data_IF_558782876377
#
_entry.id   IF_558782876377
#
_cell.length_a   1.000
_cell.length_b   1.000
_cell.length_c   1.000
_cell.angle_alpha   90.00
_cell.angle_beta   90.00
_cell.angle_gamma   90.00
#
_symmetry.space_group_name_H-M   'P 1'
#
loop_
_entity.id
_entity.type
_entity.pdbx_description
1 polymer ?
#
# COMPACT_ATOMS: atom_id res chain seq x y z
N UNK A 1 18.98 30.86 1.20
CA UNK A 1 18.03 29.83 2.19
C UNK A 1 17.67 28.74 1.11
N UNK A 2 18.23 27.73 1.03
CA UNK A 2 17.79 26.49 -0.34
C UNK A 2 16.90 26.29 0.67
N UNK A 3 15.36 26.28 -0.45
CA UNK A 3 14.07 25.71 0.10
C UNK A 3 14.17 23.82 0.29
N UNK A 4 14.77 23.80 1.24
CA UNK A 4 14.10 22.34 1.58
C UNK A 4 12.76 21.91 1.22
N UNK A 5 12.50 21.34 0.26
CA UNK A 5 11.57 20.87 0.01
C UNK A 5 10.88 20.03 1.50
N UNK A 6 9.43 20.26 2.28
CA UNK A 6 8.80 19.43 3.49
C UNK A 6 8.26 18.41 2.76
N UNK A 7 8.44 17.16 4.06
CA UNK A 7 8.07 15.97 3.51
C UNK A 7 6.47 16.18 4.10
N UNK A 8 5.57 15.19 3.12
CA UNK A 8 4.43 14.67 3.45
C UNK A 8 4.20 13.31 3.74
N UNK A 9 3.48 12.61 4.85
CA UNK A 9 2.94 11.98 6.02
C UNK A 9 1.92 11.06 5.22
N UNK A 10 1.49 10.21 4.53
CA UNK A 10 0.04 9.79 4.08
C UNK A 10 -0.35 8.64 4.67
N UNK A 11 -1.18 8.69 5.66
CA UNK A 11 -1.26 7.27 6.97
C UNK A 11 -2.82 7.38 7.32
N UNK A 12 -2.85 6.17 7.51
CA UNK A 12 -4.15 5.80 8.99
C UNK A 12 -3.50 5.57 10.09
N UNK A 13 -4.17 5.57 10.99
CA UNK A 13 -3.77 5.53 12.56
C UNK A 13 -4.58 4.09 12.93
N UNK A 14 -4.12 3.55 13.90
CA UNK A 14 -4.24 2.40 14.62
C UNK A 14 -5.17 2.55 16.07
N UNK A 15 -6.46 3.13 15.66
CA UNK A 15 -7.29 3.29 16.85
C UNK A 15 -8.33 2.38 17.19
N UNK A 16 -8.81 1.94 18.44
CA UNK A 16 -10.01 1.71 18.67
C UNK A 16 -11.58 2.57 18.33
N UNK A 17 -11.21 3.66 17.26
CA UNK A 17 -12.38 3.89 17.10
C UNK A 17 -12.18 4.42 15.05
N UNK A 18 -13.47 4.63 14.98
CA UNK A 18 -13.61 4.80 13.20
C UNK A 18 -12.54 5.80 12.68
N UNK A 19 -12.71 6.75 13.43
CA UNK A 19 -11.60 7.62 12.59
C UNK A 19 -9.98 8.15 13.04
N UNK A 20 -9.78 6.57 13.44
CA UNK A 20 -8.40 6.30 13.49
C UNK A 20 -8.05 5.52 11.82
N UNK A 21 -9.40 4.72 11.52
CA UNK A 21 -8.61 4.46 9.90
C UNK A 21 -9.47 4.75 8.93
N UNK A 22 -8.99 6.06 8.87
CA UNK A 22 -9.20 7.33 8.03
C UNK A 22 -7.85 8.15 7.47
N UNK A 23 -7.90 8.62 6.25
CA UNK A 23 -6.83 9.61 5.94
C UNK A 23 -6.36 10.56 6.66
N UNK A 24 -5.05 10.36 7.36
CA UNK A 24 -4.23 11.38 7.92
C UNK A 24 -3.30 11.92 7.15
N UNK A 25 -2.64 13.09 7.83
CA UNK A 25 -1.73 14.15 6.90
C UNK A 25 -0.73 14.34 7.95
N UNK A 26 0.44 14.11 7.73
CA UNK A 26 1.59 15.05 8.64
C UNK A 26 2.84 15.67 7.62
N UNK A 27 3.73 16.93 8.02
CA UNK A 27 4.22 17.50 7.44
C UNK A 27 5.44 17.26 8.35
N UNK A 28 6.69 17.30 7.84
CA UNK A 28 7.83 17.35 8.11
C UNK A 28 9.09 18.28 7.24
N UNK A 29 9.70 18.88 7.88
CA UNK A 29 10.73 19.51 7.44
C UNK A 29 12.40 19.03 6.96
N UNK A 30 11.97 17.89 8.31
CA UNK A 30 13.67 16.88 8.62
C UNK A 30 13.08 15.44 8.04
N UNK A 31 11.85 14.59 7.74
CA UNK A 31 11.54 13.52 8.05
C UNK A 31 11.74 13.08 9.11
N UNK A 32 12.07 13.41 10.11
CA UNK A 32 12.16 13.15 11.83
C UNK A 32 10.99 13.63 12.60
N UNK A 33 11.03 14.88 12.42
CA UNK A 33 9.88 15.85 13.72
C UNK A 33 8.37 16.00 12.33
N UNK A 34 7.46 15.63 12.89
CA UNK A 34 6.43 15.44 12.34
C UNK A 34 5.27 16.01 12.96
N UNK A 35 4.69 17.12 12.08
CA UNK A 35 3.66 17.70 12.61
C UNK A 35 2.32 17.54 12.04
N UNK A 36 1.01 16.87 12.98
CA UNK A 36 -0.08 16.36 12.45
C UNK A 36 -0.84 17.56 11.30
N UNK A 37 -1.24 17.46 10.14
CA UNK A 37 -2.11 18.46 9.80
C UNK A 37 -3.85 18.25 10.23
N UNK A 38 -4.23 19.66 10.25
CA UNK A 38 -5.73 19.30 10.51
C UNK A 38 -6.66 19.11 11.99
N UNK A 39 -5.07 19.25 12.76
CA UNK A 39 -5.62 19.40 14.53
C UNK A 39 -5.15 17.72 14.51
N UNK A 40 -4.71 16.86 13.98
CA UNK A 40 -4.84 15.37 14.25
C UNK A 40 -6.22 14.83 13.55
N UNK A 41 -7.26 15.31 12.82
CA UNK A 41 -8.30 14.66 12.63
C UNK A 41 -8.16 14.62 10.62
N UNK A 42 -8.61 13.35 10.53
CA UNK A 42 -9.13 13.00 9.65
C UNK A 42 -9.02 14.12 7.84
N UNK A 43 -8.15 14.10 7.16
CA UNK A 43 -8.66 14.93 6.04
C UNK A 43 -9.18 14.73 5.08
N UNK A 44 -9.28 12.76 4.84
CA UNK A 44 -10.86 12.35 4.11
C UNK A 44 -11.20 11.17 4.59
N UNK A 45 -12.55 11.74 4.61
CA UNK A 45 -13.43 10.48 5.18
C UNK A 45 -13.78 9.19 4.18
N UNK A 46 -13.33 7.87 4.28
CA UNK A 46 -14.25 7.21 3.68
C UNK A 46 -15.09 6.71 4.14
N UNK A 47 -16.62 7.17 3.31
CA UNK A 47 -18.19 6.71 3.81
C UNK A 47 -18.71 5.85 2.38
N UNK A 48 -17.92 4.99 1.69
CA UNK A 48 -17.93 4.07 0.61
C UNK A 48 -17.44 2.56 1.29
N UNK A 49 -18.15 1.63 0.79
CA UNK A 49 -17.28 0.32 1.16
C UNK A 49 -17.58 -0.23 2.51
N UNK A 50 -16.29 -0.40 3.28
CA UNK A 50 -16.36 -0.93 4.53
C UNK A 50 -16.53 0.67 5.54
N UNK A 51 -16.10 2.02 5.64
CA UNK A 51 -16.09 2.84 6.16
C UNK A 51 -14.97 3.43 6.63
N UNK A 52 -14.01 2.55 6.35
CA UNK A 52 -12.73 2.90 6.40
C UNK A 52 -11.84 2.71 5.94
N UNK A 53 -10.00 3.02 5.87
CA UNK A 53 -9.62 3.06 5.06
C UNK A 53 -7.86 2.62 5.68
N UNK A 54 -6.96 1.84 5.36
CA UNK A 54 -5.62 1.35 5.78
C UNK A 54 -4.54 1.59 4.39
N UNK A 55 -3.37 1.53 4.97
CA UNK A 55 -2.18 1.49 3.80
C UNK A 55 -2.55 2.47 2.68
N UNK A 56 -2.39 3.04 3.32
CA UNK A 56 -3.02 4.77 2.04
C UNK A 56 -1.48 5.23 1.65
N UNK A 57 -1.09 5.06 0.09
CA UNK A 57 -0.45 5.35 -0.89
C UNK A 57 -1.24 6.95 -1.28
N UNK A 58 -0.13 7.38 -1.72
CA UNK A 58 -0.40 8.87 -2.93
C UNK A 58 1.18 8.96 -4.03
N UNK A 59 0.24 9.53 -4.72
CA UNK A 59 1.24 9.77 -6.41
C UNK A 59 1.51 10.65 -6.75
N UNK A 60 2.35 11.98 -6.77
CA UNK A 60 1.93 13.09 -8.23
C UNK A 60 2.25 12.11 -9.48
N UNK A 61 1.55 12.36 -10.02
CA UNK A 61 1.12 11.91 -11.51
C UNK A 61 1.97 12.96 -12.31
N UNK A 62 2.08 12.84 -13.54
CA UNK A 62 2.59 13.51 -14.71
C UNK A 62 2.16 14.40 -14.90
N UNK A 63 0.86 14.21 -15.26
CA UNK A 63 -0.48 15.87 -15.38
C UNK A 63 -0.15 16.79 -13.88
N UNK A 64 0.12 16.68 -13.09
CA UNK A 64 0.66 17.50 -11.52
C UNK A 64 -0.74 16.80 -11.02
N UNK A 65 -1.29 16.21 -11.17
CA UNK A 65 -2.72 15.89 -10.14
C UNK A 65 -1.81 14.92 -9.17
N UNK A 66 -3.14 14.82 -8.07
CA UNK A 66 -2.65 13.83 -6.95
C UNK A 66 -3.57 12.40 -6.97
N UNK A 67 -2.96 11.48 -7.07
CA UNK A 67 -3.90 10.15 -6.89
C UNK A 67 -3.67 9.89 -5.78
N UNK A 68 -4.66 9.06 -4.77
CA UNK A 68 -4.71 8.71 -3.62
C UNK A 68 -5.34 7.33 -3.50
N UNK A 69 -5.00 5.85 -3.39
CA UNK A 69 -5.52 4.97 -2.75
C UNK A 69 -5.05 4.56 -1.80
N UNK A 70 -6.01 3.27 -1.23
CA UNK A 70 -6.33 2.87 0.10
C UNK A 70 -7.01 1.36 0.26
N UNK A 71 -6.42 0.56 1.21
CA UNK A 71 -7.04 -0.24 1.11
C UNK A 71 -8.60 -0.23 1.90
N UNK A 72 -9.52 -0.53 1.18
CA UNK A 72 -11.27 -0.27 1.64
C UNK A 72 -10.95 -1.54 2.64
N UNK A 73 -10.53 -1.14 4.14
CA UNK A 73 -10.76 -1.99 5.07
C UNK A 73 -11.32 -1.07 6.57
N UNK A 74 -12.20 -1.19 7.42
CA UNK A 74 -12.23 -0.96 8.84
C UNK A 74 -12.30 -1.74 9.34
N UNK A 75 -11.00 -2.28 10.48
CA UNK A 75 -10.85 -3.72 11.18
C UNK A 75 -11.54 -3.12 12.51
N UNK A 76 -11.86 -2.23 12.69
CA UNK A 76 -12.78 -1.91 14.17
C UNK A 76 -14.31 -2.21 13.99
N UNK A 77 -14.65 -1.99 12.91
CA UNK A 77 -15.97 -2.84 12.27
C UNK A 77 -15.91 -4.23 12.29
N UNK A 78 -15.15 -4.46 12.30
CA UNK A 78 -15.03 -6.06 11.65
C UNK A 78 -14.23 -6.94 13.26
N UNK A 79 -13.72 -6.53 14.15
CA UNK A 79 -13.81 -6.90 15.79
C UNK A 79 -15.09 -7.32 16.39
N UNK A 80 -14.83 -8.12 17.29
CA UNK A 80 -15.91 -8.86 18.24
C UNK A 80 -15.93 -8.21 19.59
N UNK A 81 -16.42 -8.41 20.14
CA UNK A 81 -16.90 -7.92 21.65
C UNK A 81 -15.67 -7.74 22.32
N UNK A 82 -14.66 -9.05 22.72
CA UNK A 82 -13.69 -8.55 22.83
C UNK A 82 -12.43 -7.78 22.21
N UNK A 83 -12.66 -7.21 20.98
CA UNK A 83 -11.86 -6.55 20.15
C UNK A 83 -10.87 -7.73 19.45
N UNK A 84 -10.83 -8.94 19.19
CA UNK A 84 -10.33 -10.13 18.43
C UNK A 84 -10.51 -9.63 16.68
N UNK A 85 -9.94 -9.86 16.09
CA UNK A 85 -9.41 -9.03 14.44
C UNK A 85 -9.58 -11.24 13.85
N UNK A 86 -10.64 -11.00 13.07
CA UNK A 86 -10.34 -12.65 12.31
C UNK A 86 -9.93 -12.15 11.29
N UNK A 87 -8.41 -12.35 10.99
CA UNK A 87 -7.71 -11.74 9.78
C UNK A 87 -8.04 -12.96 8.93
N UNK A 88 -8.13 -14.14 8.83
CA UNK A 88 -9.00 -15.34 8.38
C UNK A 88 -10.17 -15.14 7.45
N UNK A 89 -10.99 -14.26 7.96
CA UNK A 89 -12.28 -14.19 7.26
C UNK A 89 -12.18 -12.78 6.79
N UNK A 90 -11.00 -11.43 6.68
CA UNK A 90 -10.71 -10.48 5.82
C UNK A 90 -10.11 -11.22 4.93
N UNK A 91 -9.21 -11.93 4.93
CA UNK A 91 -8.59 -12.34 3.91
C UNK A 91 -9.33 -12.80 2.54
N UNK A 92 -10.54 -13.69 3.27
CA UNK A 92 -11.28 -14.48 2.48
C UNK A 92 -12.49 -13.60 1.78
N UNK A 93 -12.97 -13.05 2.77
CA UNK A 93 -14.30 -12.24 2.59
C UNK A 93 -14.20 -10.50 2.46
N UNK A 94 -13.09 -9.86 2.46
CA UNK A 94 -12.48 -8.75 2.52
C UNK A 94 -13.54 -7.88 1.07
N UNK A 95 -13.09 -6.70 1.08
CA UNK A 95 -13.28 -5.83 -0.30
C UNK A 95 -12.35 -6.36 -1.36
N UNK A 96 -12.94 -6.17 -2.77
CA UNK A 96 -12.49 -6.56 -3.72
C UNK A 96 -12.23 -4.81 -4.63
N UNK A 97 -12.36 -3.92 -3.57
CA UNK A 97 -12.05 -2.35 -4.17
C UNK A 97 -11.08 -1.85 -3.50
N UNK A 98 -10.22 -0.88 -4.10
CA UNK A 98 -9.28 0.04 -3.14
C UNK A 98 -10.18 1.18 -3.34
N UNK A 99 -10.01 1.99 -2.02
CA UNK A 99 -10.87 3.34 -2.25
C UNK A 99 -9.64 4.46 -2.96
N UNK A 100 -10.19 5.56 -3.71
CA UNK A 100 -9.79 6.15 -4.51
C UNK A 100 -10.00 7.49 -4.61
N UNK A 101 -9.65 8.60 -4.17
CA UNK A 101 -9.27 10.08 -4.33
C UNK A 101 -8.42 10.67 -5.73
N UNK A 102 -8.95 11.75 -6.35
CA UNK A 102 -7.90 12.68 -7.11
C UNK A 102 -8.03 14.11 -6.32
N UNK A 103 -6.62 14.54 -6.39
CA UNK A 103 -6.67 16.32 -6.14
C UNK A 103 -5.59 17.02 -7.07
N UNK A 104 -5.61 18.04 -7.46
CA UNK A 104 -4.79 18.93 -7.57
C UNK A 104 -4.06 20.03 -6.73
N UNK A 105 -4.41 19.65 -6.00
CA UNK A 105 -3.86 20.71 -4.79
C UNK A 105 -3.64 20.32 -3.30
N UNK A 106 -3.63 19.20 -2.91
CA UNK A 106 -3.99 18.33 -1.79
C UNK A 106 -4.55 18.95 -0.91
N UNK A 107 -5.80 19.93 -0.93
CA UNK A 107 -6.76 20.94 0.08
C UNK A 107 -8.01 20.41 -0.58
N UNK A 108 -8.28 20.32 -1.69
CA UNK A 108 -9.54 20.67 -2.49
C UNK A 108 -9.20 18.49 -3.05
N UNK A 109 -10.59 17.72 -3.07
CA UNK A 109 -10.51 16.25 -3.15
C UNK A 109 -11.88 15.86 -3.75
N UNK A 110 -11.43 14.85 -4.75
CA UNK A 110 -12.61 14.86 -5.38
C UNK A 110 -13.79 14.03 -4.49
N UNK A 111 -14.76 13.56 -4.71
CA UNK A 111 -15.41 12.39 -4.34
C UNK A 111 -14.73 11.00 -4.37
N UNK A 112 -15.03 9.78 -3.19
CA UNK A 112 -14.24 8.69 -2.81
C UNK A 112 -15.14 8.44 -4.44
N UNK A 113 -14.16 7.33 -4.71
CA UNK A 113 -14.32 6.11 -5.44
C UNK A 113 -14.08 4.38 -5.03
N UNK A 114 -14.50 3.87 -5.03
CA UNK A 114 -14.30 2.62 -5.18
C UNK A 114 -13.86 1.58 -6.39
N UNK A 115 -12.76 1.45 -6.71
CA UNK A 115 -11.93 0.91 -8.00
C UNK A 115 -12.09 -0.46 -7.62
N UNK A 116 -13.11 -1.21 -8.90
CA UNK A 116 -12.92 -2.55 -8.76
C UNK A 116 -12.32 -3.06 -10.15
N UNK A 117 -11.46 -4.16 -10.13
CA UNK A 117 -10.53 -4.50 -11.20
C UNK A 117 -10.81 -5.76 -12.21
N UNK A 118 -12.30 -6.03 -11.54
CA UNK A 118 -12.66 -7.20 -12.56
C UNK A 118 -12.72 -8.83 -12.31
N UNK A 119 -12.19 -9.00 -10.93
CA UNK A 119 -11.44 -10.16 -10.30
C UNK A 119 -12.50 -10.47 -9.29
N UNK A 120 -13.94 -11.54 -9.32
CA UNK A 120 -14.10 -12.18 -8.48
C UNK A 120 -13.74 -12.86 -7.52
N UNK A 121 -12.86 -13.48 -8.25
CA UNK A 121 -11.80 -14.68 -7.16
C UNK A 121 -10.86 -14.32 -6.26
N UNK A 122 -10.57 -12.98 -6.10
CA UNK A 122 -9.99 -12.47 -5.15
C UNK A 122 -10.75 -12.61 -3.29
N UNK A 123 -9.90 -12.85 -2.56
CA UNK A 123 -10.62 -12.91 -0.95
C UNK A 123 -10.61 -11.42 -0.10
N UNK A 124 -9.03 -10.44 -1.02
CA UNK A 124 -9.13 -9.00 -0.34
C UNK A 124 -8.25 -8.83 -1.55
N UNK A 125 -7.92 -7.26 -1.09
CA UNK A 125 -7.26 -6.53 -1.98
C UNK A 125 -7.00 -5.51 -0.73
N UNK A 126 -5.50 -5.69 -0.58
CA UNK A 126 -4.67 -4.63 0.59
C UNK A 126 -3.13 -4.09 0.44
N UNK A 127 -3.32 -3.23 1.19
CA UNK A 127 -2.05 -2.34 0.62
C UNK A 127 -1.20 -2.02 -0.80
N UNK A 128 -2.57 -1.30 -1.27
CA UNK A 128 -1.64 -0.90 -2.73
C UNK A 128 -0.93 0.62 -2.78
N UNK A 129 0.14 0.20 -3.80
CA UNK A 129 1.14 0.65 -4.36
C UNK A 129 0.84 1.33 -5.51
N UNK A 130 1.76 2.62 -5.87
CA UNK A 130 1.25 3.23 -7.18
C UNK A 130 3.25 3.45 -7.25
N UNK A 131 3.22 2.17 -8.48
CA UNK A 131 5.00 3.28 -9.76
C UNK A 131 4.23 3.09 -10.62
N UNK A 132 5.08 4.73 -10.88
CA UNK A 132 5.23 5.44 -12.25
C UNK A 132 6.56 5.08 -13.24
N UNK A 133 5.71 3.80 -14.48
CA UNK A 133 6.85 3.41 -15.28
C UNK A 133 7.10 4.38 -16.26
N UNK A 134 8.29 5.09 -16.65
CA UNK A 134 8.68 5.95 -16.84
C UNK A 134 8.74 5.75 -18.39
N UNK A 135 9.45 4.22 -19.12
CA UNK A 135 9.64 3.52 -19.69
C UNK A 135 8.21 3.51 -20.73
N UNK A 136 7.11 2.86 -20.16
CA UNK A 136 6.03 2.62 -20.86
C UNK A 136 4.71 3.65 -20.46
N UNK A 137 5.02 4.88 -19.90
CA UNK A 137 4.61 6.16 -19.41
C UNK A 137 3.00 5.70 -18.82
N UNK A 138 3.12 5.21 -18.00
CA UNK A 138 1.77 4.35 -17.57
C UNK A 138 2.36 3.54 -15.47
N UNK A 139 1.22 4.06 -15.10
CA UNK A 139 1.43 3.33 -13.56
C UNK A 139 1.10 2.30 -13.39
N UNK A 140 2.04 1.18 -12.56
CA UNK A 140 1.81 0.05 -11.86
C UNK A 140 1.12 0.30 -10.82
N UNK A 141 0.03 -0.47 -10.56
CA UNK A 141 -0.68 -0.59 -9.34
C UNK A 141 0.02 -2.08 -8.49
N UNK A 142 0.06 -1.65 -7.36
CA UNK A 142 0.22 -3.42 -6.89
C UNK A 142 -0.62 -3.35 -5.64
N UNK A 143 -0.95 -4.87 -5.14
CA UNK A 143 -1.38 -4.65 -3.67
C UNK A 143 -1.44 -6.49 -3.87
N UNK A 144 -1.47 -6.41 -2.26
CA UNK A 144 -1.80 -7.96 -1.66
C UNK A 144 -3.46 -8.45 -2.02
N UNK A 145 -3.63 -10.36 -2.71
CA UNK A 145 -4.74 -10.47 -2.46
C UNK A 145 -4.09 -12.04 -1.79
N UNK A 146 -5.80 -12.90 -1.29
CA UNK A 146 -5.69 -13.97 -1.30
C UNK A 146 -6.44 -14.56 -2.80
N UNK A 147 -6.60 -15.90 -3.10
CA UNK A 147 -7.61 -16.36 -4.36
C UNK A 147 -8.32 -17.72 -4.18
N UNK A 148 -9.28 -17.45 -4.91
CA UNK A 148 -10.08 -18.71 -4.56
C UNK A 148 -9.44 -20.10 -4.51
N UNK A 149 -8.60 -20.03 -5.74
CA UNK A 149 -7.49 -21.04 -5.76
C UNK A 149 -6.26 -22.34 -4.85
N UNK A 150 -6.04 -20.86 -4.12
CA UNK A 150 -5.55 -21.39 -3.11
C UNK A 150 -6.29 -21.58 -1.58
N UNK A 151 -7.48 -21.60 -1.76
CA UNK A 151 -8.25 -21.39 -0.50
C UNK A 151 -8.50 -20.34 -0.16
N UNK A 152 -7.85 -19.46 -0.52
CA UNK A 152 -7.69 -17.80 0.01
C UNK A 152 -6.61 -18.37 1.21
N UNK A 153 -5.95 -18.93 1.50
CA UNK A 153 -5.18 -19.10 2.44
C UNK A 153 -3.67 -19.19 1.60
N UNK A 154 -3.16 -18.24 0.77
CA UNK A 154 -1.89 -17.68 0.41
C UNK A 154 -2.22 -16.81 -0.11
N UNK A 155 -1.40 -15.34 0.57
CA UNK A 155 -1.61 -14.12 -0.23
C UNK A 155 -0.15 -13.77 -1.05
N UNK A 156 -0.40 -13.07 -2.44
CA UNK A 156 0.59 -12.39 -3.31
C UNK A 156 0.58 -11.41 -3.76
N UNK A 157 1.54 -10.72 -4.28
CA UNK A 157 1.34 -9.44 -5.11
C UNK A 157 0.99 -9.55 -5.93
N UNK A 158 -0.45 -8.64 -6.02
CA UNK A 158 -0.97 -9.12 -7.98
C UNK A 158 -1.33 -7.29 -8.29
N UNK A 159 -1.07 -7.18 -9.73
CA UNK A 159 -1.03 -5.69 -10.15
C UNK A 159 -2.21 -5.61 -11.32
N UNK A 160 -2.14 -4.24 -11.64
CA UNK A 160 -2.80 -3.98 -12.89
C UNK A 160 -1.89 -2.99 -13.29
N UNK A 161 -2.08 -2.01 -14.37
CA UNK A 161 -1.66 -0.89 -15.07
C UNK A 161 -2.94 -0.16 -15.90
N UNK A 162 -2.25 1.11 -15.67
CA UNK A 162 -3.21 2.75 -16.15
C UNK A 162 -2.54 3.79 -16.38
N UNK A 163 -2.78 4.23 -17.60
CA UNK A 163 -2.58 5.69 -17.84
C UNK A 163 -3.10 6.41 -17.08
N UNK A 164 -4.43 6.67 -16.39
CA UNK A 164 -4.84 8.03 -16.35
C UNK A 164 -6.20 7.58 -15.20
N UNK A 165 -5.85 6.37 -14.26
CA UNK A 165 -6.80 6.01 -13.29
C UNK A 165 -8.18 6.06 -13.66
N UNK A 166 -8.24 5.88 -15.14
CA UNK A 166 -9.81 5.87 -15.11
C UNK A 166 -10.51 4.05 -15.89
N UNK A 167 -9.08 3.89 -16.89
CA UNK A 167 -9.04 2.59 -17.05
C UNK A 167 -7.72 1.84 -16.92
N UNK A 168 -8.33 0.24 -16.64
CA UNK A 168 -7.28 -0.11 -16.00
C UNK A 168 -6.74 -1.69 -16.90
N UNK A 169 -6.07 -2.27 -16.82
CA UNK A 169 -5.59 -3.79 -17.03
C UNK A 169 -5.89 -4.61 -16.20
N UNK A 170 -6.55 -5.82 -16.97
CA UNK A 170 -6.82 -6.69 -16.32
C UNK A 170 -5.68 -6.91 -14.86
N UNK A 171 -6.20 -7.44 -13.51
CA UNK A 171 -5.09 -7.68 -12.99
C UNK A 171 -4.43 -9.45 -13.20
N UNK A 172 -3.09 -9.38 -12.97
CA UNK A 172 -2.17 -10.30 -12.89
C UNK A 172 -1.53 -10.82 -11.90
N UNK A 173 -0.76 -11.85 -12.04
CA UNK A 173 0.06 -11.85 -10.95
C UNK A 173 1.67 -11.52 -10.65
N UNK A 174 1.73 -10.40 -10.13
CA UNK A 174 2.92 -9.77 -10.28
C UNK A 174 4.19 -10.51 -9.12
N UNK A 175 4.00 -10.52 -8.28
CA UNK A 175 4.93 -11.25 -7.86
C UNK A 175 4.71 -12.39 -6.57
N UNK A 176 4.83 -13.67 -6.07
CA UNK A 176 5.03 -14.51 -5.30
C UNK A 176 6.02 -15.51 -4.63
N UNK A 177 5.41 -16.11 -3.12
CA UNK A 177 6.95 -16.84 -2.34
C UNK A 177 6.71 -18.20 -2.52
N UNK A 178 6.77 -19.05 -2.04
CA UNK A 178 6.44 -19.77 -1.10
C UNK A 178 5.61 -19.57 0.09
N UNK A 179 6.26 -18.74 0.59
CA UNK A 179 5.52 -18.26 2.30
C UNK A 179 4.47 -16.90 1.27
N UNK A 180 3.51 -16.85 2.43
CA UNK A 180 2.45 -15.63 2.41
C UNK A 180 3.45 -14.31 2.28
N UNK A 181 3.04 -13.40 1.58
CA UNK A 181 3.72 -12.05 1.11
C UNK A 181 2.28 -10.87 1.13
N UNK A 182 3.01 -9.50 1.63
CA UNK A 182 2.22 -8.61 1.83
C UNK A 182 3.08 -7.74 1.86
N UNK A 183 1.98 -6.10 1.75
CA UNK A 183 2.91 -4.70 2.03
C UNK A 183 4.15 -4.57 0.90
N UNK A 184 3.95 -4.85 -0.21
CA UNK A 184 5.00 -4.79 -1.33
C UNK A 184 5.35 -3.03 -1.47
N UNK A 185 6.55 -2.79 -1.70
CA UNK A 185 7.19 -1.41 -2.27
C UNK A 185 7.63 -1.49 -3.15
N UNK A 186 7.57 -0.72 -4.43
CA UNK A 186 8.77 -0.71 -5.41
C UNK A 186 9.10 0.57 -6.37
N UNK A 187 10.45 0.34 -5.67
CA UNK A 187 10.99 2.06 -6.47
C UNK A 187 12.18 1.61 -7.48
N UNK A 188 12.92 2.23 -8.37
CA UNK A 188 13.56 2.68 -9.13
C UNK A 188 14.70 3.01 -8.16
N UNK A 189 16.07 2.79 -8.56
CA UNK A 189 17.38 3.24 -7.81
C UNK A 189 18.80 2.89 -8.37
N UNK A 190 19.35 3.43 -9.00
CA UNK A 190 20.55 3.04 -9.92
C UNK A 190 20.37 2.10 -10.54
N UNK A 191 19.32 2.67 -11.72
CA UNK A 191 18.96 1.32 -12.94
C UNK A 191 18.35 0.47 -12.21
N UNK A 192 18.02 -0.09 -11.62
CA UNK A 192 17.26 -0.99 -10.53
C UNK A 192 16.01 -1.10 -10.19
N UNK A 193 15.39 -1.95 -10.32
CA UNK A 193 13.99 -2.04 -9.58
C UNK A 193 14.36 -3.11 -7.97
N UNK A 194 13.87 -2.48 -6.94
CA UNK A 194 13.89 -2.68 -5.99
C UNK A 194 12.51 -2.88 -4.83
N UNK A 195 12.28 -4.04 -4.84
CA UNK A 195 11.14 -4.59 -4.63
C UNK A 195 10.69 -4.90 -3.31
N UNK A 196 10.82 -4.26 -1.99
CA UNK A 196 10.58 -4.55 -0.23
C UNK A 196 9.09 -5.08 -0.20
N UNK A 197 9.17 -6.14 0.27
CA UNK A 197 7.83 -7.12 1.22
C UNK A 197 7.65 -7.61 2.24
N UNK A 198 6.81 -7.36 2.96
CA UNK A 198 6.84 -8.28 4.31
C UNK A 198 6.67 -9.79 3.95
N UNK A 199 7.76 -10.77 4.78
CA UNK A 199 7.52 -12.31 4.35
C UNK A 199 6.52 -12.70 5.80
N UNK A 200 5.15 -12.90 5.55
CA UNK A 200 4.51 -13.15 7.19
C UNK A 200 4.60 -14.18 7.66
N UNK A 201 5.30 -15.11 7.20
CA UNK A 201 6.26 -16.44 8.06
C UNK A 201 7.44 -16.52 8.50
N UNK A 202 8.22 -17.31 9.09
CA UNK A 202 9.23 -17.55 9.69
C UNK A 202 10.16 -17.42 8.35
N UNK A 203 11.61 -16.50 8.94
CA UNK A 203 11.47 -15.69 9.08
C UNK A 203 10.95 -14.52 8.74
N UNK A 204 9.88 -13.91 9.97
CA UNK A 204 8.82 -12.94 9.69
C UNK A 204 9.71 -11.42 9.20
N UNK A 205 8.90 -10.47 8.71
CA UNK A 205 9.94 -9.02 8.49
C UNK A 205 9.96 -8.65 6.95
N UNK A 206 10.42 -7.20 7.07
CA UNK A 206 10.98 -7.05 5.35
C UNK A 206 11.95 -7.88 4.86
N UNK A 207 11.74 -8.06 3.83
CA UNK A 207 12.32 -8.73 2.57
C UNK A 207 12.60 -7.69 1.47
N UNK A 208 13.69 -7.72 0.45
CA UNK A 208 14.17 -7.45 -0.30
C UNK A 208 14.39 -7.76 -1.87
N UNK A 209 14.22 -7.66 -3.04
CA UNK A 209 14.70 -7.98 -4.02
C UNK A 209 14.87 -7.16 -4.66
N UNK A 210 16.11 -7.20 -5.97
CA UNK A 210 16.41 -6.27 -7.33
C UNK A 210 16.30 -6.96 -8.45
N UNK A 211 15.71 -6.25 -9.52
CA UNK A 211 15.87 -6.48 -10.89
C UNK A 211 16.38 -5.52 -11.78
N UNK A 212 16.36 -6.08 -12.73
CA UNK A 212 16.15 -4.78 -13.92
C UNK A 212 15.33 -4.70 -14.87
N UNK A 213 14.02 -5.42 -14.46
CA UNK A 213 12.87 -4.82 -15.26
C UNK A 213 11.68 -4.52 -14.11
N UNK A 214 10.68 -3.78 -14.15
CA UNK A 214 9.42 -3.47 -13.27
C UNK A 214 9.02 -4.90 -13.09
N UNK A 215 8.44 -5.54 -13.92
CA UNK A 215 8.27 -6.91 -13.49
C UNK A 215 8.77 -7.88 -13.33
N UNK A 216 10.28 -8.02 -13.39
CA UNK A 216 11.18 -8.91 -12.58
C UNK A 216 12.03 -9.38 -14.32
N UNK A 217 12.26 -10.95 -13.95
CA UNK A 217 12.72 -11.72 -12.61
C UNK A 217 13.47 -11.09 -12.13
N UNK A 218 13.21 -11.04 -10.34
CA UNK A 218 13.49 -10.64 -9.36
C UNK A 218 14.59 -11.65 -8.44
N UNK A 219 15.88 -11.07 -8.46
CA UNK A 219 16.94 -11.76 -7.27
C UNK A 219 17.16 -11.42 -5.89
N UNK A 220 16.44 -12.24 -5.17
CA UNK A 220 17.06 -12.01 -3.32
C UNK A 220 17.89 -11.53 -3.08
N UNK A 221 17.83 -10.43 -2.33
CA UNK A 221 19.44 -9.51 -1.39
C UNK A 221 19.51 -9.91 -0.29
N UNK A 222 20.03 -11.37 0.18
CA UNK A 222 20.37 -11.60 1.76
C UNK A 222 21.30 -10.74 2.40
N UNK A 223 22.04 -9.66 2.21
CA UNK A 223 22.70 -8.86 2.57
C UNK A 223 21.77 -7.78 3.10
N UNK A 224 20.61 -7.04 2.06
CA UNK A 224 19.74 -5.94 2.91
C UNK A 224 18.90 -6.60 3.84
N UNK A 225 18.40 -8.57 4.35
CA UNK A 225 17.75 -9.56 5.15
C UNK A 225 18.54 -9.17 6.60
N UNK A 226 19.92 -9.28 6.42
CA UNK A 226 20.63 -9.82 7.18
C UNK A 226 21.07 -7.71 8.04
N UNK A 227 21.28 -7.11 7.46
CA UNK A 227 21.01 -5.57 7.83
C UNK A 227 19.80 -5.53 7.82
N UNK A 228 19.06 -5.57 7.95
CA UNK A 228 17.37 -5.30 8.86
C UNK A 228 17.30 -5.86 9.69
N UNK A 229 17.70 -7.25 10.19
CA UNK A 229 17.53 -8.07 10.95
C UNK A 229 18.76 -7.35 12.11
N UNK A 230 19.98 -7.29 12.06
CA UNK A 230 20.46 -6.24 12.83
C UNK A 230 19.90 -5.02 13.21
N UNK A 231 19.66 -4.37 12.52
CA UNK A 231 19.16 -2.82 12.83
C UNK A 231 17.89 -3.11 13.77
N UNK A 232 16.75 -3.99 13.46
CA UNK A 232 15.52 -4.71 13.75
C UNK A 232 16.04 -5.08 15.33
N UNK A 233 17.20 -5.58 15.60
CA UNK A 233 17.15 -6.86 16.81
C UNK A 233 16.19 -8.09 16.49
N UNK A 234 16.35 -8.00 15.06
CA UNK A 234 14.98 -9.52 14.95
C UNK A 234 13.38 -8.84 15.31
N UNK A 235 13.11 -7.94 14.68
CA UNK A 235 11.74 -7.27 15.03
C UNK A 235 11.35 -7.18 13.48
N UNK A 236 10.18 -7.94 13.79
CA UNK A 236 9.21 -8.03 12.59
C UNK A 236 8.43 -7.00 11.65
N UNK A 237 8.53 -6.04 10.78
CA UNK A 237 7.87 -4.88 10.19
C UNK A 237 7.45 -5.06 9.43
N UNK A 238 6.65 -4.08 8.89
CA UNK A 238 5.74 -4.51 7.54
C UNK A 238 5.36 -2.85 6.94
N UNK A 239 4.76 -2.78 5.51
CA UNK A 239 4.48 -1.47 5.40
C UNK A 239 6.03 -0.48 4.95
N UNK A 240 7.28 -1.37 4.78
CA UNK A 240 8.09 -0.73 3.55
C UNK A 240 7.89 1.19 2.68
N UNK A 241 8.20 2.07 3.58
CA UNK A 241 8.30 3.44 2.30
C UNK A 241 10.21 3.61 2.57
N UNK A 242 10.29 4.05 0.73
CA UNK A 242 11.77 4.79 0.62
C UNK A 242 11.53 5.96 0.08
N UNK A 243 12.67 6.52 0.36
CA UNK A 243 13.02 8.06 -0.36
C UNK A 243 14.17 8.08 -0.33
N UNK A 244 15.07 8.69 -1.31
CA UNK A 244 16.01 9.49 -1.75
C UNK A 244 16.54 10.83 -1.74
#
# INVERSE_FOLDING_TARGET
REKTMPYLSVHFREKLTVDGEQVHFAVSEDGFNWEMLHGGKPVLVSDLGTGGVRDIEIIRRADGKFSILATDLCVVKRMDENHNIDWKDINHNGSKCLSYWESDDLINFSEQKLLYFGRDDFGCLGAPEITYDEENEEYLIHWGSTVKETDYNHMSIYCCRTKDFRSFSYPELFFTKDNEILDSHLMKHNNKWHLFYKNANNPSGNMHEVSDNIMGPFTHDDEFDALIRYYTNGGSYEGATTYV
#
